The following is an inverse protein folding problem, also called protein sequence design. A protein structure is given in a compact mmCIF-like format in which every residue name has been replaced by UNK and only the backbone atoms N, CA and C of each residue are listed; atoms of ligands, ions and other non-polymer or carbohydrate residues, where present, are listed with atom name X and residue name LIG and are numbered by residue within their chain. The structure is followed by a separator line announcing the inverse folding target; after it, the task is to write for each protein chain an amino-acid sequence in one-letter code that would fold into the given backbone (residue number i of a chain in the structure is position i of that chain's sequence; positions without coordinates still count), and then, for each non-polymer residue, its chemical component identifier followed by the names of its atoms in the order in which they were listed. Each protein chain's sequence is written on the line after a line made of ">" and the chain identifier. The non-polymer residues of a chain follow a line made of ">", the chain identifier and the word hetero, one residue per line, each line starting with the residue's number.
data_IF_112762165450
#
_entry.id   IF_112762165450
#
_cell.length_a   1.000
_cell.length_b   1.000
_cell.length_c   1.000
_cell.angle_alpha   90.00
_cell.angle_beta   90.00
_cell.angle_gamma   90.00
#
_symmetry.space_group_name_H-M   'P 1'
#
loop_
_entity.id
_entity.type
_entity.pdbx_description
1 polymer ?
#
# COMPACT_ATOMS: atom_id res chain seq x y z
N UNK A 1 57.78 16.05 1.88
CA UNK A 1 56.34 17.15 1.06
C UNK A 1 55.46 17.31 1.53
N UNK A 2 54.64 16.65 2.54
CA UNK A 2 53.75 16.77 3.00
C UNK A 2 53.53 18.15 4.62
N UNK A 3 54.96 18.18 5.55
CA UNK A 3 54.90 19.20 6.11
C UNK A 3 54.64 20.52 6.02
N UNK A 4 55.44 20.78 4.37
CA UNK A 4 55.02 22.13 3.74
C UNK A 4 53.49 22.70 3.44
N UNK A 5 52.94 21.62 2.91
CA UNK A 5 51.66 21.90 2.57
C UNK A 5 50.76 21.76 3.86
N UNK A 6 51.06 21.29 4.82
CA UNK A 6 50.13 21.47 6.62
C UNK A 6 50.31 22.69 7.09
N UNK A 7 52.00 23.26 6.74
CA UNK A 7 52.32 24.66 7.20
C UNK A 7 51.50 25.77 6.24
N UNK A 8 51.40 25.82 4.74
CA UNK A 8 50.51 26.66 4.05
C UNK A 8 48.89 26.72 4.55
N UNK A 9 48.65 25.81 4.57
CA UNK A 9 46.91 25.41 5.19
C UNK A 9 46.92 25.90 6.36
N UNK A 10 47.90 25.86 7.26
CA UNK A 10 47.69 26.44 8.87
C UNK A 10 47.73 28.46 8.13
N UNK A 11 48.61 28.64 7.29
CA UNK A 11 48.99 29.90 6.71
C UNK A 11 47.76 30.66 6.66
N UNK A 12 46.96 30.35 5.97
CA UNK A 12 45.93 30.68 5.07
C UNK A 12 44.80 30.46 6.13
N UNK A 13 44.65 29.71 7.07
CA UNK A 13 43.16 29.25 7.37
C UNK A 13 42.43 30.59 7.66
N UNK A 14 42.38 31.41 7.62
CA UNK A 14 41.72 32.76 7.96
C UNK A 14 41.01 32.83 6.51
N UNK A 15 41.81 32.73 5.22
CA UNK A 15 41.01 32.88 4.36
C UNK A 15 40.39 31.79 3.85
N UNK A 16 41.16 30.20 4.12
CA UNK A 16 39.87 29.08 3.93
C UNK A 16 38.93 28.97 4.57
N UNK A 17 38.95 29.90 5.56
CA UNK A 17 37.48 28.75 6.68
C UNK A 17 36.43 29.07 6.33
N UNK A 18 36.36 30.34 5.20
CA UNK A 18 34.55 30.42 4.55
C UNK A 18 34.61 29.31 3.80
N UNK A 19 35.22 28.65 2.86
CA UNK A 19 35.61 27.62 1.38
C UNK A 19 35.16 26.49 2.46
N UNK A 20 35.48 26.38 3.84
CA UNK A 20 35.73 25.00 4.79
C UNK A 20 34.56 25.17 5.69
N UNK A 21 33.49 26.47 5.84
CA UNK A 21 32.19 26.24 6.22
C UNK A 21 31.48 25.79 4.96
N UNK A 22 31.76 26.32 3.99
CA UNK A 22 30.64 26.00 2.96
C UNK A 22 30.58 24.39 2.21
N UNK A 23 31.62 24.07 2.45
CA UNK A 23 31.78 22.61 1.78
C UNK A 23 31.65 21.73 3.24
N UNK A 24 31.54 21.89 4.67
CA UNK A 24 30.86 21.32 5.62
C UNK A 24 29.62 21.48 5.16
N UNK A 25 28.86 22.96 5.55
CA UNK A 25 27.19 22.94 5.34
C UNK A 25 27.02 21.73 3.79
N UNK A 26 27.51 22.23 2.94
CA UNK A 26 26.79 21.06 1.75
C UNK A 26 27.63 19.40 2.34
N UNK A 27 28.15 19.57 3.12
CA UNK A 27 28.54 17.83 2.92
C UNK A 27 27.66 17.31 3.68
N UNK A 28 26.96 18.23 4.96
CA UNK A 28 25.98 18.09 6.16
C UNK A 28 24.68 17.58 4.85
N UNK A 29 23.87 18.54 4.18
CA UNK A 29 23.27 18.74 3.48
C UNK A 29 23.06 17.54 2.57
N UNK A 30 24.07 17.38 2.16
CA UNK A 30 24.36 16.16 1.00
C UNK A 30 23.98 14.28 1.59
N UNK A 31 24.95 14.67 2.90
CA UNK A 31 24.83 13.51 3.91
C UNK A 31 23.28 13.23 4.14
N UNK A 32 22.81 13.85 4.47
CA UNK A 32 21.10 13.84 5.56
C UNK A 32 20.08 13.26 3.86
N UNK A 33 20.39 13.83 2.83
CA UNK A 33 19.68 14.12 1.50
C UNK A 33 19.45 12.64 0.76
N UNK A 34 20.78 12.17 1.50
CA UNK A 34 21.59 10.83 0.45
C UNK A 34 21.11 9.36 1.34
N UNK A 35 21.32 10.21 3.04
CA UNK A 35 20.47 9.02 3.57
C UNK A 35 19.29 8.79 3.69
N UNK A 36 18.09 10.25 3.71
CA UNK A 36 17.03 9.66 3.13
C UNK A 36 16.71 8.67 2.09
N UNK A 37 17.30 8.98 1.23
CA UNK A 37 17.19 8.38 -0.20
C UNK A 37 17.50 6.92 -0.56
N UNK A 38 18.65 6.96 1.01
CA UNK A 38 18.67 5.49 0.86
C UNK A 38 17.73 4.44 1.41
N UNK A 39 16.91 5.35 2.50
CA UNK A 39 16.05 4.36 3.32
C UNK A 39 14.85 4.67 2.66
N UNK A 40 14.43 5.34 1.88
CA UNK A 40 13.64 5.07 0.81
C UNK A 40 13.44 4.05 -0.05
N UNK A 41 14.81 4.07 -0.64
CA UNK A 41 14.92 2.92 -2.03
C UNK A 41 15.06 1.83 -1.03
N UNK A 42 15.52 1.38 0.51
CA UNK A 42 15.36 0.51 0.96
C UNK A 42 14.18 0.21 1.32
N UNK A 43 13.14 0.99 1.58
CA UNK A 43 11.41 0.46 2.35
C UNK A 43 11.08 0.29 0.51
N UNK A 44 11.08 0.88 -0.17
CA UNK A 44 10.46 0.58 -1.92
C UNK A 44 10.99 -0.85 -2.32
N UNK A 45 11.59 -1.06 -2.04
CA UNK A 45 12.50 -2.52 -2.85
C UNK A 45 11.95 -3.81 -1.56
N UNK A 46 11.14 -3.40 -0.71
CA UNK A 46 10.52 -4.44 0.21
C UNK A 46 9.37 -4.96 -0.22
N UNK A 47 9.26 -6.68 -0.12
CA UNK A 47 8.26 -7.20 -0.83
C UNK A 47 7.11 -6.31 -0.11
N UNK A 48 5.42 -6.42 -0.91
CA UNK A 48 4.41 -6.05 -0.62
C UNK A 48 3.74 -6.95 0.37
N UNK A 49 3.88 -8.25 -0.39
CA UNK A 49 3.22 -9.29 0.58
C UNK A 49 1.60 -9.86 -0.26
N UNK A 50 1.52 -8.80 -1.50
CA UNK A 50 0.46 -8.89 -2.31
C UNK A 50 0.72 -8.75 -3.62
N UNK A 51 0.14 -8.87 -4.21
CA UNK A 51 0.52 -9.04 -5.56
C UNK A 51 -1.02 -7.88 -6.43
N UNK A 52 -0.33 -7.20 -7.43
CA UNK A 52 -2.07 -6.39 -8.30
C UNK A 52 -1.93 -6.54 -9.70
N UNK A 53 -0.99 -7.24 -10.12
CA UNK A 53 -0.61 -7.78 -11.58
C UNK A 53 -2.18 -8.64 -12.11
N UNK A 54 -2.50 -7.82 -13.22
CA UNK A 54 -4.05 -8.47 -13.90
C UNK A 54 -5.31 -7.58 -12.76
N UNK A 55 -5.05 -6.88 -12.14
CA UNK A 55 -6.30 -6.72 -11.25
C UNK A 55 -6.75 -5.44 -11.36
N UNK A 56 -8.41 -5.41 -11.04
CA UNK A 56 -8.91 -4.38 -11.91
C UNK A 56 -10.18 -3.85 -10.11
N UNK A 57 -10.70 -2.91 -10.31
CA UNK A 57 -11.45 -2.58 -9.73
C UNK A 57 -12.91 -2.09 -10.06
N UNK A 58 -13.59 -2.59 -10.07
CA UNK A 58 -14.86 -2.02 -10.64
C UNK A 58 -15.65 -1.34 -9.60
N UNK A 59 -16.42 -0.14 -9.93
CA UNK A 59 -17.29 0.65 -9.17
C UNK A 59 -18.52 0.49 -9.80
N UNK A 60 -19.50 0.00 -8.89
CA UNK A 60 -21.18 -0.27 -9.29
C UNK A 60 -21.52 1.07 -8.44
N UNK A 61 -22.74 1.56 -9.22
CA UNK A 61 -23.48 2.79 -8.56
C UNK A 61 -25.21 2.49 -9.02
N UNK A 62 -25.69 3.20 -7.87
CA UNK A 62 -27.03 3.26 -8.18
C UNK A 62 -27.84 4.30 -8.55
N UNK A 63 -28.37 3.50 -9.58
CA UNK A 63 -29.49 4.48 -10.69
C UNK A 63 -29.93 5.68 -9.81
N UNK A 64 -30.10 7.13 -10.69
CA UNK A 64 -30.96 7.72 -9.98
C UNK A 64 -32.42 7.74 -10.34
N UNK A 65 -33.28 8.29 -9.41
CA UNK A 65 -35.01 8.16 -9.85
C UNK A 65 -35.35 8.71 -11.31
N UNK A 66 -34.37 9.03 -12.14
CA UNK A 66 -34.70 9.74 -13.47
C UNK A 66 -34.30 9.02 -14.61
N UNK A 67 -33.35 8.07 -13.96
CA UNK A 67 -33.43 7.00 -15.04
C UNK A 67 -34.29 5.93 -15.59
N UNK A 68 -34.76 5.93 -16.81
CA UNK A 68 -35.87 5.07 -17.11
C UNK A 68 -35.54 3.61 -16.53
N UNK A 69 -35.09 2.58 -16.65
CA UNK A 69 -34.63 1.48 -15.86
C UNK A 69 -34.90 1.80 -14.13
N UNK A 70 -35.03 2.61 -13.48
CA UNK A 70 -34.96 2.75 -12.17
C UNK A 70 -36.45 1.88 -11.66
N UNK A 71 -36.30 1.70 -10.50
CA UNK A 71 -37.31 0.58 -10.19
C UNK A 71 -37.07 1.26 -8.67
N UNK A 72 -38.38 1.92 -8.62
CA UNK A 72 -38.36 2.73 -7.04
C UNK A 72 -38.85 1.83 -5.81
N UNK A 73 -38.49 2.05 -4.46
CA UNK A 73 -38.89 1.12 -3.25
C UNK A 73 -37.78 -0.12 -2.72
N UNK A 74 -36.61 -0.17 -3.84
CA UNK A 74 -35.64 -1.47 -3.82
C UNK A 74 -34.85 -0.66 -2.05
N UNK A 75 -34.32 -1.81 -1.05
CA UNK A 75 -33.76 -1.74 0.15
C UNK A 75 -32.73 -2.03 -0.44
N UNK A 76 -31.83 -1.63 0.71
CA UNK A 76 -30.30 -1.74 0.35
C UNK A 76 -29.99 -3.42 0.44
N UNK A 77 -30.74 -4.25 1.31
CA UNK A 77 -30.78 -5.69 1.41
C UNK A 77 -30.98 -6.72 -0.30
N UNK A 78 -31.83 -5.42 -1.47
CA UNK A 78 -32.20 -5.93 -2.51
C UNK A 78 -30.56 -5.73 -3.90
N UNK A 79 -30.03 -4.58 -2.88
CA UNK A 79 -28.93 -3.98 -4.07
C UNK A 79 -28.16 -4.75 -3.05
N UNK A 80 -27.72 -5.30 -2.22
CA UNK A 80 -26.38 -6.26 -1.69
C UNK A 80 -26.60 -7.82 -2.59
N UNK A 81 -27.89 -8.10 -2.66
CA UNK A 81 -28.36 -9.56 -3.66
C UNK A 81 -28.19 -9.41 -5.11
N UNK A 82 -28.42 -8.19 -5.47
CA UNK A 82 -28.32 -7.77 -7.15
C UNK A 82 -26.80 -7.48 -7.03
N UNK A 83 -26.06 -7.06 -6.40
CA UNK A 83 -24.43 -7.08 -6.32
C UNK A 83 -23.87 -8.63 -6.16
N UNK A 84 -24.50 -9.53 -5.46
CA UNK A 84 -24.11 -10.49 -5.38
C UNK A 84 -23.74 -11.32 -6.53
N UNK A 85 -25.25 -11.16 -7.51
CA UNK A 85 -25.84 -11.70 -8.59
C UNK A 85 -24.64 -11.07 -9.69
N UNK A 86 -24.29 -9.75 -9.74
CA UNK A 86 -22.82 -9.04 -10.74
C UNK A 86 -21.87 -9.89 -10.57
N UNK A 87 -21.44 -10.21 -9.08
CA UNK A 87 -20.21 -10.47 -8.48
C UNK A 87 -19.99 -12.57 -8.82
N UNK A 88 -21.09 -12.82 -9.31
CA UNK A 88 -21.27 -14.00 -9.57
C UNK A 88 -21.10 -14.59 -11.18
N UNK A 89 -21.99 -13.36 -12.02
CA UNK A 89 -21.73 -13.14 -13.47
C UNK A 89 -20.48 -13.28 -13.80
N UNK A 90 -19.63 -12.37 -13.11
CA UNK A 90 -18.03 -11.86 -13.40
C UNK A 90 -17.18 -12.69 -13.31
N UNK A 91 -17.16 -13.98 -11.97
CA UNK A 91 -16.56 -14.75 -11.40
C UNK A 91 -16.89 -16.12 -12.37
N UNK A 92 -17.70 -16.41 -13.03
CA UNK A 92 -18.59 -17.40 -14.78
C UNK A 92 -17.62 -16.83 -15.60
N UNK A 93 -16.98 -15.79 -15.64
CA UNK A 93 -16.56 -15.32 -17.08
C UNK A 93 -14.81 -16.49 -17.57
N UNK A 94 -15.08 -16.65 -18.37
CA UNK A 94 -13.40 -17.72 -18.84
C UNK A 94 -12.41 -16.68 -18.40
N UNK A 95 -12.36 -15.50 -18.53
CA UNK A 95 -10.80 -14.49 -18.38
C UNK A 95 -10.78 -13.98 -16.94
N UNK A 96 -11.68 -14.30 -16.52
CA UNK A 96 -11.86 -13.95 -14.83
C UNK A 96 -11.03 -15.49 -13.94
N UNK A 97 -10.10 -14.80 -13.47
CA UNK A 97 -9.65 -15.58 -11.80
C UNK A 97 -10.46 -15.93 -10.44
N UNK A 98 -10.48 -14.76 -10.28
CA UNK A 98 -11.39 -14.50 -8.81
C UNK A 98 -11.96 -12.84 -8.90
N UNK A 99 -12.94 -12.88 -8.12
CA UNK A 99 -13.61 -11.62 -7.67
C UNK A 99 -13.97 -11.78 -6.49
N UNK A 100 -13.56 -10.35 -5.62
CA UNK A 100 -13.98 -10.37 -4.41
C UNK A 100 -14.72 -8.87 -3.97
N UNK A 101 -15.18 -8.76 -3.14
CA UNK A 101 -15.98 -7.83 -2.40
C UNK A 101 -14.96 -7.19 -1.03
N UNK A 102 -14.84 -6.27 -1.32
CA UNK A 102 -14.18 -5.05 0.04
C UNK A 102 -15.04 -3.99 0.60
N UNK A 103 -14.72 -3.49 1.45
CA UNK A 103 -15.08 -2.31 2.20
C UNK A 103 -13.88 -1.25 2.52
N UNK A 104 -13.25 -0.77 2.44
CA UNK A 104 -12.00 0.53 2.66
C UNK A 104 -10.79 -0.35 2.19
N UNK A 105 -10.66 -1.52 1.98
CA UNK A 105 -9.61 -2.68 1.73
C UNK A 105 -8.94 -2.55 0.27
N UNK A 106 -9.35 -1.84 -0.56
CA UNK A 106 -8.38 -1.43 -1.58
C UNK A 106 -7.09 -1.46 -1.29
N UNK A 107 -5.67 -1.94 -2.04
CA UNK A 107 -3.88 -1.53 -1.71
C UNK A 107 -4.03 0.03 -2.67
N UNK A 108 -3.57 0.80 -2.12
CA UNK A 108 -3.22 2.23 -2.58
C UNK A 108 -4.58 3.14 -2.50
N UNK A 109 -5.53 3.13 -1.44
CA UNK A 109 -6.26 4.12 -1.09
C UNK A 109 -6.10 4.58 0.06
N UNK A 110 -6.32 6.25 0.45
CA UNK A 110 -6.78 6.75 1.47
C UNK A 110 -7.41 6.33 2.86
N UNK A 111 -8.43 5.58 2.34
CA UNK A 111 -9.43 5.01 3.33
C UNK A 111 -8.93 3.63 4.14
N UNK A 112 -8.85 3.61 5.22
CA UNK A 112 -8.49 2.60 6.49
C UNK A 112 -9.40 2.34 7.52
N UNK A 113 -9.80 2.03 7.48
CA UNK A 113 -11.17 1.25 9.04
C UNK A 113 -9.79 0.60 10.20
N UNK A 114 -10.04 1.33 11.31
CA UNK A 114 -9.44 0.80 12.28
C UNK A 114 -10.17 -0.10 13.12
N UNK A 115 -9.00 -0.85 13.75
CA UNK A 115 -9.54 -2.36 14.40
C UNK A 115 -8.82 -2.60 15.63
N UNK A 116 -9.66 -2.30 17.04
CA UNK A 116 -8.54 -2.50 18.18
C UNK A 116 -9.20 -3.82 18.93
N UNK A 117 -8.52 -5.14 19.60
CA UNK A 117 -8.89 -6.08 19.65
C UNK A 117 -7.72 -6.22 20.92
N UNK A 118 -8.20 -7.43 21.83
CA UNK A 118 -6.93 -7.72 23.26
C UNK A 118 -6.57 -9.46 22.75
N UNK A 119 -5.47 -9.20 23.19
CA UNK A 119 -4.60 -10.41 22.99
C UNK A 119 -3.91 -10.31 24.54
N UNK A 120 -4.73 -11.86 24.81
CA UNK A 120 -4.16 -11.47 26.28
C UNK A 120 -4.88 -10.24 26.98
N UNK A 121 -4.22 -9.60 28.17
CA UNK A 121 -3.66 -8.60 28.26
C UNK A 121 -3.51 -7.11 27.72
N UNK A 122 -2.82 -7.73 26.37
CA UNK A 122 -1.86 -6.44 25.24
C UNK A 122 -3.25 -5.71 24.30
N UNK A 123 -3.22 -4.68 24.50
CA UNK A 123 -4.51 -3.64 23.35
C UNK A 123 -3.60 -4.12 21.88
N UNK A 124 -3.86 -4.34 21.06
CA UNK A 124 -3.45 -4.43 19.60
C UNK A 124 -4.66 -3.68 18.54
N UNK A 125 -3.72 -2.50 18.34
CA UNK A 125 -3.87 -2.03 17.20
C UNK A 125 -3.96 -2.30 15.27
N UNK A 126 -4.63 -2.17 14.74
CA UNK A 126 -4.28 -2.39 13.29
C UNK A 126 -5.47 -2.01 12.26
N UNK A 127 -5.44 -2.25 11.09
CA UNK A 127 -6.26 -1.91 10.08
C UNK A 127 -7.22 -3.45 9.96
N UNK A 128 -8.54 -2.63 9.73
CA UNK A 128 -9.67 -3.48 9.49
C UNK A 128 -9.70 -3.73 8.15
N UNK A 129 -9.68 -5.00 7.71
CA UNK A 129 -10.53 -5.05 6.37
C UNK A 129 -10.83 -6.28 6.29
N UNK A 130 -12.54 -5.08 5.73
CA UNK A 130 -13.82 -6.29 5.79
C UNK A 130 -13.75 -6.64 4.22
N UNK A 131 -13.85 -8.11 3.97
CA UNK A 131 -13.58 -8.43 3.03
C UNK A 131 -13.68 -10.05 2.94
N UNK A 132 -14.39 -10.43 1.90
CA UNK A 132 -14.65 -11.57 1.30
C UNK A 132 -13.51 -12.72 1.26
N UNK A 133 -13.55 -14.01 0.79
CA UNK A 133 -12.42 -14.89 1.12
C UNK A 133 -12.00 -15.13 -0.34
N UNK A 134 -12.57 -14.73 -1.24
CA UNK A 134 -11.88 -14.82 -2.33
C UNK A 134 -11.02 -13.37 -2.55
N UNK A 135 -10.84 -12.71 -2.02
CA UNK A 135 -9.79 -11.00 -1.62
C UNK A 135 -7.95 -11.91 -1.92
N UNK A 136 -8.25 -12.50 -0.79
CA UNK A 136 -6.81 -13.22 -0.98
C UNK A 136 -6.47 -14.08 -1.90
N UNK A 137 -7.23 -14.56 -2.90
CA UNK A 137 -7.11 -15.17 -4.21
C UNK A 137 -6.82 -13.92 -5.61
N UNK A 138 -7.91 -12.82 -5.21
CA UNK A 138 -7.54 -11.70 -6.35
C UNK A 138 -6.14 -10.77 -5.69
N UNK A 139 -5.81 -11.10 -4.79
CA UNK A 139 -4.20 -10.47 -4.23
C UNK A 139 -3.22 -11.28 -4.28
N UNK A 140 -3.46 -12.60 -4.54
CA UNK A 140 -2.63 -13.24 -4.18
C UNK A 140 -1.41 -13.33 -3.01
N UNK A 141 -2.12 -13.20 -2.06
CA UNK A 141 -1.92 -13.35 -0.35
C UNK A 141 -1.00 -14.86 -0.20
N UNK A 142 0.16 -14.85 0.73
CA UNK A 142 0.74 -15.93 0.77
C UNK A 142 0.24 -16.33 2.70
N UNK A 143 -0.12 -17.22 2.65
CA UNK A 143 -0.05 -17.74 4.29
C UNK A 143 1.56 -18.36 4.58
N UNK A 144 2.10 -17.59 6.07
CA UNK A 144 3.80 -18.05 6.45
C UNK A 144 3.28 -19.19 6.51
N UNK A 145 2.86 -20.52 6.38
CA UNK A 145 3.03 -22.09 6.26
C UNK A 145 3.97 -22.49 5.26
N UNK A 146 3.68 -20.87 3.89
CA UNK A 146 3.74 -21.42 2.67
C UNK A 146 2.76 -21.97 1.73
N UNK A 147 1.60 -21.98 2.30
CA UNK A 147 0.43 -22.44 1.53
C UNK A 147 -0.17 -21.29 0.65
N UNK A 148 -0.69 -21.34 -0.54
CA UNK A 148 -1.39 -20.22 -0.92
C UNK A 148 -2.52 -19.09 -0.42
N UNK A 149 -2.88 -18.64 -1.13
CA UNK A 149 -3.92 -17.51 -1.11
C UNK A 149 -5.13 -18.59 -0.80
N UNK A 150 -5.92 -19.54 -1.54
CA UNK A 150 -6.72 -20.45 -1.37
C UNK A 150 -7.06 -20.91 0.29
N UNK A 151 -6.06 -21.46 0.85
CA UNK A 151 -5.68 -22.03 2.59
C UNK A 151 -6.16 -20.39 3.42
N UNK A 152 -5.89 -19.25 2.68
CA UNK A 152 -6.25 -17.74 4.03
C UNK A 152 -7.53 -17.69 3.22
N UNK A 153 -8.59 -18.06 2.44
CA UNK A 153 -9.36 -17.81 1.69
C UNK A 153 -10.60 -18.22 2.54
N UNK A 154 -10.10 -19.91 2.95
CA UNK A 154 -10.80 -21.24 3.28
C UNK A 154 -10.83 -20.49 4.83
N UNK A 155 -9.39 -19.92 5.71
CA UNK A 155 -9.61 -19.77 6.92
C UNK A 155 -10.29 -18.46 7.55
N UNK A 156 -10.76 -17.78 6.19
CA UNK A 156 -11.70 -16.80 6.91
C UNK A 156 -12.96 -17.11 6.82
N UNK A 157 -13.88 -16.94 8.12
CA UNK A 157 -14.92 -17.04 7.90
C UNK A 157 -15.77 -15.86 8.86
N UNK A 158 -17.27 -16.04 9.20
CA UNK A 158 -17.69 -15.51 10.26
C UNK A 158 -16.90 -15.35 11.77
N UNK A 159 -16.39 -16.15 12.16
CA UNK A 159 -15.97 -16.69 13.22
C UNK A 159 -14.29 -16.99 13.51
N UNK A 160 -13.72 -16.44 11.91
CA UNK A 160 -12.61 -16.97 12.26
C UNK A 160 -11.62 -15.72 11.04
N UNK A 161 -10.84 -15.09 11.70
CA UNK A 161 -10.16 -13.64 11.21
C UNK A 161 -8.52 -14.48 10.87
N UNK A 162 -7.94 -13.45 9.84
CA UNK A 162 -6.49 -13.45 9.63
C UNK A 162 -5.86 -12.80 9.72
N UNK A 163 -4.56 -12.83 10.18
CA UNK A 163 -3.51 -11.57 10.33
C UNK A 163 -2.48 -11.30 9.51
N UNK A 164 -2.02 -10.35 9.13
CA UNK A 164 -0.56 -10.05 9.12
C UNK A 164 0.71 -10.98 10.39
N UNK A 165 1.23 -11.39 9.85
CA UNK A 165 2.22 -11.75 11.00
C UNK A 165 3.15 -10.46 11.54
N UNK A 166 3.25 -9.95 11.05
CA UNK A 166 3.82 -8.64 11.23
C UNK A 166 3.37 -7.85 12.22
N UNK A 167 2.31 -8.05 12.99
CA UNK A 167 1.37 -6.96 13.86
C UNK A 167 2.27 -7.83 14.96
N UNK A 168 2.80 -9.22 14.86
CA UNK A 168 3.74 -9.16 16.49
C UNK A 168 5.14 -8.37 16.50
N UNK A 169 5.69 -8.37 15.56
CA UNK A 169 6.98 -7.71 15.13
C UNK A 169 6.81 -6.32 16.24
N UNK A 170 5.83 -5.63 16.36
CA UNK A 170 5.51 -3.84 16.97
C UNK A 170 5.43 -4.12 18.46
N UNK A 171 5.27 -5.47 19.08
CA UNK A 171 4.75 -5.60 20.84
C UNK A 171 5.77 -6.65 20.77
N UNK A 172 6.69 -6.25 21.37
CA UNK A 172 8.24 -6.83 20.96
C UNK A 172 8.40 -7.20 22.64
N UNK A 173 7.34 -6.60 23.57
CA UNK A 173 7.83 -7.24 24.64
C UNK A 173 6.28 -8.31 25.19
N UNK A 174 5.38 -8.32 24.09
CA UNK A 174 4.23 -9.04 24.51
C UNK A 174 4.43 -10.54 24.49
N UNK A 175 3.76 -11.19 25.32
CA UNK A 175 4.26 -13.21 25.50
C UNK A 175 4.11 -14.16 24.44
N UNK A 176 3.88 -13.68 23.18
CA UNK A 176 3.57 -13.93 22.04
C UNK A 176 4.16 -13.42 20.80
N UNK A 177 4.63 -14.56 19.95
CA UNK A 177 5.23 -13.80 18.37
C UNK A 177 4.44 -14.73 17.61
N UNK A 178 4.61 -14.61 15.95
CA UNK A 178 4.81 -15.40 14.88
C UNK A 178 3.81 -16.41 15.05
N UNK A 179 4.04 -17.57 14.89
CA UNK A 179 2.70 -18.43 14.96
C UNK A 179 2.00 -19.20 16.11
N UNK A 180 2.90 -18.48 17.23
CA UNK A 180 1.80 -18.17 18.68
C UNK A 180 0.89 -18.15 18.39
N UNK A 181 0.54 -16.86 17.53
CA UNK A 181 -1.05 -16.09 17.65
C UNK A 181 -2.26 -17.07 16.69
N UNK A 182 -2.09 -18.09 16.46
CA UNK A 182 -2.52 -19.12 15.60
C UNK A 182 -3.53 -20.08 16.92
N UNK A 183 -4.79 -19.61 16.30
CA UNK A 183 -5.90 -20.74 17.27
C UNK A 183 -6.46 -19.60 18.21
N UNK A 184 -5.91 -18.29 18.67
CA UNK A 184 -6.25 -17.16 19.89
C UNK A 184 -7.77 -16.67 19.74
N UNK A 185 -8.30 -17.08 20.75
CA UNK A 185 -9.50 -16.25 20.62
C UNK A 185 -9.53 -14.89 21.22
N UNK A 186 -9.93 -13.85 20.35
CA UNK A 186 -9.85 -12.35 20.59
C UNK A 186 -10.87 -11.74 20.63
N UNK A 187 -11.13 -11.75 22.09
CA UNK A 187 -12.42 -10.26 22.16
C UNK A 187 -12.90 -9.51 21.23
N UNK A 188 -13.61 -9.33 20.19
CA UNK A 188 -14.00 -7.52 19.39
C UNK A 188 -14.19 -6.41 20.59
N UNK A 189 -14.68 -6.77 22.03
CA UNK A 189 -15.03 -5.57 22.76
C UNK A 189 -14.44 -6.04 24.15
N UNK A 190 -13.61 -5.22 25.06
CA UNK A 190 -13.08 -5.49 25.85
C UNK A 190 -14.17 -5.74 27.07
N UNK A 191 -15.88 -5.11 26.95
CA UNK A 191 -16.64 -4.81 28.02
C UNK A 191 -17.64 -5.25 28.01
N UNK A 192 -17.64 -6.28 26.94
CA UNK A 192 -18.72 -7.26 26.64
C UNK A 192 -18.62 -8.42 27.05
N UNK A 193 -19.11 -9.32 28.09
CA UNK A 193 -19.50 -10.65 28.10
C UNK A 193 -19.52 -11.55 27.32
N UNK A 194 -20.49 -11.06 26.55
CA UNK A 194 -21.17 -11.50 25.31
C UNK A 194 -20.31 -11.00 23.94
N UNK A 195 -19.38 -10.58 24.44
CA UNK A 195 -18.49 -10.18 23.22
C UNK A 195 -18.03 -11.19 21.96
N UNK A 196 -18.93 -10.98 20.81
CA UNK A 196 -18.43 -12.08 19.56
C UNK A 196 -16.61 -11.88 19.58
N UNK A 197 -16.26 -13.03 20.11
CA UNK A 197 -14.91 -13.86 20.16
C UNK A 197 -14.75 -14.68 17.99
N UNK A 198 -13.50 -13.36 17.73
CA UNK A 198 -12.80 -14.34 16.76
C UNK A 198 -11.54 -15.06 17.12
N UNK A 199 -11.70 -16.29 16.18
CA UNK A 199 -11.05 -17.14 16.30
C UNK A 199 -9.17 -16.65 15.24
N UNK A 200 -8.20 -16.73 16.16
CA UNK A 200 -6.95 -16.22 14.52
C UNK A 200 -6.52 -17.83 14.04
N UNK A 201 -7.41 -17.63 12.67
CA UNK A 201 -7.21 -18.59 12.10
C UNK A 201 -6.48 -18.93 11.32
N UNK A 202 -5.47 -17.64 10.56
CA UNK A 202 -4.23 -18.21 10.03
C UNK A 202 -3.49 -16.87 9.88
N UNK A 203 -2.54 -17.31 9.23
CA UNK A 203 -1.73 -15.23 9.40
C UNK A 203 -0.96 -15.48 8.12
N UNK A 204 -1.42 -14.16 7.46
CA UNK A 204 -0.57 -14.03 6.11
C UNK A 204 1.17 -13.59 6.91
N UNK A 205 2.22 -13.94 5.02
CA UNK A 205 3.46 -12.72 4.98
C UNK A 205 3.17 -11.94 6.00
N UNK A 206 4.26 -11.21 6.33
CA UNK A 206 4.11 -9.68 6.24
C UNK A 206 3.84 -8.85 4.84
N UNK A 207 2.96 -7.62 5.25
CA UNK A 207 1.91 -6.68 4.43
C UNK A 207 2.36 -5.82 4.53
N UNK A 208 2.78 -4.25 3.72
CA UNK A 208 2.32 -3.70 3.20
C UNK A 208 1.55 -2.43 3.24
N UNK A 209 1.23 -1.04 3.55
CA UNK A 209 0.15 -0.65 3.54
C UNK A 209 0.78 -0.05 1.53
N UNK A 210 1.89 0.09 1.35
CA UNK A 210 2.24 0.96 -0.19
C UNK A 210 3.97 0.60 -0.02
N UNK A 211 4.74 0.79 -0.87
CA UNK A 211 6.10 0.75 -1.55
C UNK A 211 7.08 1.79 -0.45
N UNK A 212 5.89 3.01 0.26
CA UNK A 212 6.92 3.88 0.87
C UNK A 212 6.72 3.75 2.23
N UNK A 213 5.62 3.16 2.95
CA UNK A 213 5.52 3.18 3.97
C UNK A 213 6.70 1.87 4.86
N UNK A 214 6.74 2.20 6.36
CA UNK A 214 7.89 1.20 6.72
C UNK A 214 6.86 0.11 6.87
N UNK A 215 7.89 -1.16 7.21
CA UNK A 215 6.85 -2.44 7.74
C UNK A 215 6.61 -2.18 9.29
N UNK A 216 7.13 -1.40 10.15
CA UNK A 216 7.05 -1.28 11.55
C UNK A 216 5.61 -0.10 11.63
N UNK A 217 4.96 0.36 10.51
CA UNK A 217 4.10 1.46 10.15
C UNK A 217 2.89 0.72 10.45
N UNK A 218 1.78 1.67 11.34
CA UNK A 218 0.39 1.17 11.92
C UNK A 218 -0.39 0.67 10.21
N UNK A 219 0.05 1.35 9.07
CA UNK A 219 -0.62 0.84 7.73
C UNK A 219 -0.22 -0.65 7.23
N UNK A 220 0.84 -0.69 7.85
CA UNK A 220 1.56 -2.21 7.33
C UNK A 220 0.54 -3.25 8.32
N UNK A 221 0.08 -3.39 9.28
CA UNK A 221 -0.80 -4.85 10.14
C UNK A 221 -1.95 -4.49 9.82
N UNK A 222 -2.60 -5.42 9.54
CA UNK A 222 -3.90 -5.99 9.26
C UNK A 222 -4.40 -6.88 9.74
N UNK A 223 -6.00 -6.67 10.32
CA UNK A 223 -7.00 -8.01 10.79
C UNK A 223 -7.96 -8.38 9.51
N UNK A 224 -7.88 -8.97 9.14
CA UNK A 224 -9.08 -9.38 8.21
C UNK A 224 -10.22 -10.22 8.67
N UNK A 225 -11.35 -9.39 8.91
CA UNK A 225 -12.36 -9.86 8.71
C UNK A 225 -13.56 -10.13 8.07
N UNK A 226 -14.41 -11.43 7.86
CA UNK A 226 -14.93 -11.94 7.20
C UNK A 226 -16.69 -10.53 6.84
N UNK A 227 -16.48 -10.29 5.71
CA UNK A 227 -17.74 -9.18 5.03
C UNK A 227 -18.82 -10.32 4.98
N UNK A 228 -19.89 -9.72 5.94
CA UNK A 228 -21.14 -10.42 5.82
C UNK A 228 -22.24 -9.73 4.99
N UNK A 229 -23.22 -10.05 4.62
CA UNK A 229 -24.61 -9.75 4.63
C UNK A 229 -24.91 -8.47 4.78
N UNK A 230 -25.24 -8.82 6.16
CA UNK A 230 -25.54 -7.65 7.36
C UNK A 230 -24.80 -6.31 7.48
N UNK A 231 -23.37 -6.77 7.75
CA UNK A 231 -22.51 -5.75 7.19
C UNK A 231 -22.43 -5.00 5.98
N UNK A 232 -22.65 -5.82 4.47
CA UNK A 232 -22.73 -4.84 3.38
C UNK A 232 -24.00 -3.76 3.57
N UNK A 233 -25.44 -4.37 3.68
CA UNK A 233 -26.75 -3.79 4.31
C UNK A 233 -26.18 -2.48 5.13
N UNK A 234 -25.79 -2.80 6.03
CA UNK A 234 -25.26 -1.88 6.85
C UNK A 234 -24.25 -0.19 6.37
N UNK A 235 -24.16 -0.68 5.21
CA UNK A 235 -23.16 0.56 4.65
C UNK A 235 -23.91 1.39 3.88
N UNK A 236 -25.64 1.08 4.04
CA UNK A 236 -26.30 2.40 3.32
C UNK A 236 -26.64 2.39 1.82
N UNK A 237 -25.37 2.47 1.61
CA UNK A 237 -25.00 2.87 0.27
C UNK A 237 -24.20 1.78 -0.68
N UNK A 238 -24.08 1.38 -2.02
CA UNK A 238 -23.22 0.31 -2.84
C UNK A 238 -22.13 0.90 -3.19
N UNK A 239 -21.86 2.39 -2.96
CA UNK A 239 -20.48 2.74 -3.70
C UNK A 239 -19.15 2.91 -2.76
N UNK A 240 -19.94 2.54 -1.31
CA UNK A 240 -18.75 2.19 -0.23
C UNK A 240 -18.15 0.51 -0.72
N UNK A 241 -18.84 -0.76 -1.38
CA UNK A 241 -18.55 -1.75 -1.53
C UNK A 241 -17.59 -1.61 -2.55
N UNK A 242 -16.30 -2.19 -2.68
CA UNK A 242 -15.06 -2.07 -3.59
C UNK A 242 -15.60 -3.87 -3.71
N UNK A 243 -15.43 -4.03 -5.13
CA UNK A 243 -15.74 -4.95 -6.02
C UNK A 243 -14.42 -4.91 -7.22
N UNK A 244 -13.47 -6.38 -6.66
CA UNK A 244 -12.13 -6.41 -7.36
C UNK A 244 -11.88 -7.47 -7.90
N UNK A 245 -11.68 -7.60 -9.19
CA UNK A 245 -11.39 -8.69 -9.84
C UNK A 245 -9.70 -8.96 -10.29
N UNK A 246 -9.16 -10.47 -10.89
CA UNK A 246 -8.34 -10.72 -11.71
C UNK A 246 -8.75 -11.30 -12.40
N UNK A 247 -7.96 -11.22 -13.33
CA UNK A 247 -7.92 -11.42 -15.05
C UNK A 247 -6.94 -12.80 -15.02
N UNK A 248 -6.95 -14.03 -15.48
CA UNK A 248 -6.60 -14.99 -15.96
C UNK A 248 -4.91 -14.09 -16.71
N UNK A 249 -3.94 -15.07 -16.58
CA UNK A 249 -2.31 -14.29 -17.26
C UNK A 249 -3.11 -14.49 -18.62
N UNK A 250 -2.43 -13.83 -19.31
CA UNK A 250 -2.74 -13.87 -20.79
C UNK A 250 -4.16 -13.46 -21.62
N UNK A 251 -5.18 -13.23 -20.55
CA UNK A 251 -5.99 -12.64 -21.09
C UNK A 251 -6.79 -11.25 -20.38
N UNK A 252 -5.42 -10.23 -20.74
CA UNK A 252 -5.43 -8.93 -20.32
C UNK A 252 -5.79 -8.41 -21.31
N UNK A 253 -5.06 -8.17 -22.47
CA UNK A 253 -5.18 -7.62 -23.13
C UNK A 253 -7.23 -7.06 -23.75
N UNK A 254 -7.28 -5.88 -23.73
CA UNK A 254 -8.55 -5.34 -24.36
C UNK A 254 -9.77 -5.98 -22.74
N UNK A 255 -9.10 -6.23 -22.08
CA UNK A 255 -9.96 -6.80 -21.18
C UNK A 255 -11.86 -5.65 -20.52
N UNK A 256 -10.68 -4.53 -20.25
CA UNK A 256 -11.87 -3.22 -20.10
C UNK A 256 -12.71 -3.10 -21.18
N UNK A 257 -12.79 -3.48 -22.28
CA UNK A 257 -13.38 -2.99 -23.61
C UNK A 257 -14.36 -4.26 -23.35
N UNK A 258 -13.97 -5.35 -23.62
CA UNK A 258 -14.62 -6.77 -23.19
C UNK A 258 -16.08 -6.41 -21.84
N UNK A 259 -15.38 -6.14 -20.51
CA UNK A 259 -16.08 -5.84 -19.82
C UNK A 259 -17.41 -4.60 -19.94
N UNK A 260 -17.03 -3.38 -20.65
CA UNK A 260 -17.99 -2.44 -21.09
C UNK A 260 -18.78 -2.75 -22.14
N UNK A 261 -18.66 -3.45 -22.87
CA UNK A 261 -19.31 -4.50 -24.14
C UNK A 261 -20.40 -5.16 -23.20
N UNK A 262 -19.88 -5.68 -22.28
CA UNK A 262 -20.92 -6.69 -21.72
C UNK A 262 -21.58 -5.49 -20.16
N UNK A 263 -21.42 -4.52 -20.33
CA UNK A 263 -21.89 -3.74 -19.00
C UNK A 263 -23.44 -3.95 -18.65
N UNK A 264 -24.29 -2.95 -20.08
CA UNK A 264 -25.60 -3.08 -20.26
C UNK A 264 -26.41 -4.00 -19.86
N UNK A 265 -25.48 -5.24 -20.19
CA UNK A 265 -26.50 -6.50 -20.46
C UNK A 265 -26.65 -7.77 -19.26
N UNK A 266 -24.72 -7.59 -18.72
CA UNK A 266 -24.45 -8.48 -17.48
C UNK A 266 -24.38 -7.50 -16.24
N UNK A 267 -23.85 -6.70 -16.12
CA UNK A 267 -23.82 -5.77 -15.09
C UNK A 267 -25.02 -4.40 -14.74
N UNK A 268 -25.74 -4.38 -15.64
CA UNK A 268 -27.03 -3.84 -14.73
C UNK A 268 -28.10 -4.93 -13.95
N UNK A 269 -28.19 -4.81 -12.83
CA UNK A 269 -28.56 -5.55 -12.16
C UNK A 269 -29.76 -4.50 -11.19
N UNK A 270 -31.09 -4.84 -11.14
CA UNK A 270 -31.60 -3.91 -10.27
C UNK A 270 -31.89 -2.64 -10.42
N UNK A 271 -31.19 -1.99 -9.59
CA UNK A 271 -31.01 -0.85 -9.69
C UNK A 271 -29.16 -0.32 -9.71
N UNK A 272 -28.92 -1.62 -10.10
CA UNK A 272 -26.99 -1.58 -9.81
C UNK A 272 -26.64 -1.15 -11.46
N UNK A 273 -25.73 -0.45 -11.73
CA UNK A 273 -24.78 -0.20 -13.11
C UNK A 273 -23.69 -0.08 -13.11
N UNK A 274 -22.71 -0.81 -14.09
CA UNK A 274 -21.40 -0.48 -13.31
C UNK A 274 -20.85 0.93 -13.95
N UNK A 275 -20.52 1.82 -13.23
CA UNK A 275 -19.79 3.17 -13.51
C UNK A 275 -18.78 3.12 -14.25
N UNK A 276 -17.88 2.43 -13.80
CA UNK A 276 -16.57 2.33 -14.20
C UNK A 276 -15.26 1.32 -13.85
N UNK A 277 -14.61 0.92 -14.45
CA UNK A 277 -13.44 0.00 -14.27
C UNK A 277 -12.40 0.66 -14.55
N UNK A 278 -11.14 0.35 -13.13
CA UNK A 278 -9.64 1.20 -13.30
C UNK A 278 -8.66 0.13 -13.02
N UNK A 279 -7.88 -0.50 -13.71
CA UNK A 279 -6.41 -1.48 -13.65
C UNK A 279 -6.22 -1.08 -12.07
N UNK A 280 -5.83 -1.52 -11.77
CA UNK A 280 -5.24 -1.62 -9.97
C UNK A 280 -3.82 -0.43 -9.92
N UNK A 281 -2.93 -1.00 -10.99
CA UNK A 281 -1.97 -0.09 -11.49
C UNK A 281 -2.20 1.53 -11.20
N UNK A 282 -2.94 1.46 -12.24
CA UNK A 282 -3.07 3.11 -12.24
C UNK A 282 -3.84 4.03 -10.72
N UNK A 283 -4.65 2.87 -10.31
CA UNK A 283 -5.30 3.00 -8.57
C UNK A 283 -3.68 3.84 -8.31
N UNK A 284 -2.72 2.69 -8.04
CA UNK A 284 -1.53 2.64 -7.49
C UNK A 284 -0.73 4.12 -7.87
N UNK A 285 -0.55 4.23 -9.15
CA UNK A 285 0.71 5.02 -10.13
C UNK A 285 -0.17 6.53 -9.46
N UNK A 286 -1.51 6.08 -9.17
CA UNK A 286 -2.27 8.15 -8.87
C UNK A 286 -1.52 8.06 -7.40
N UNK A 287 -1.90 7.27 -6.65
CA UNK A 287 -1.88 7.18 -4.79
C UNK A 287 -0.32 7.51 -4.95
N UNK A 288 1.01 6.90 -5.32
CA UNK A 288 2.33 7.04 -5.10
C UNK A 288 2.66 8.26 -5.87
N UNK A 289 2.13 8.53 -6.31
CA UNK A 289 2.93 10.57 -7.14
C UNK A 289 3.15 11.29 -6.44
N UNK A 290 2.82 11.68 -5.74
CA UNK A 290 3.62 12.15 -4.75
C UNK A 290 4.91 11.73 -3.96
N UNK A 291 5.00 10.78 -3.77
CA UNK A 291 6.05 10.55 -2.77
C UNK A 291 7.23 10.09 -3.95
N UNK A 292 6.51 9.49 -5.36
CA UNK A 292 7.44 9.41 -6.20
C UNK A 292 8.21 10.86 -6.83
N UNK A 293 7.70 12.02 -6.90
CA UNK A 293 7.68 13.29 -7.44
C UNK A 293 8.44 13.64 -6.26
N UNK A 294 8.57 13.99 -4.65
CA UNK A 294 9.50 13.70 -3.51
C UNK A 294 10.46 13.14 -4.10
N UNK A 295 11.06 12.40 -4.16
CA UNK A 295 11.80 11.41 -4.47
C UNK A 295 12.78 11.89 -5.62
N UNK A 296 12.37 12.26 -6.50
CA UNK A 296 12.27 12.74 -8.31
C UNK A 296 13.40 14.07 -7.49
N UNK A 297 12.67 15.08 -6.74
CA UNK A 297 13.19 16.07 -6.37
C UNK A 297 14.13 16.45 -5.72
N UNK A 298 14.46 14.56 -4.49
CA UNK A 298 15.74 14.75 -3.58
C UNK A 298 16.95 14.75 -4.73
N UNK A 299 16.66 13.48 -5.97
CA UNK A 299 17.30 13.42 -6.77
C UNK A 299 18.04 14.47 -7.68
N UNK A 300 17.13 15.20 -7.93
CA UNK A 300 17.60 16.42 -8.19
C UNK A 300 18.26 17.63 -7.77
N UNK A 301 18.21 17.84 -6.73
CA UNK A 301 18.93 18.43 -5.55
C UNK A 301 20.15 17.34 -5.25
N UNK A 302 20.28 16.57 -5.15
CA UNK A 302 21.55 15.80 -5.09
C UNK A 302 22.53 15.87 -6.11
N UNK A 303 21.77 15.97 -7.33
CA UNK A 303 22.82 16.16 -8.93
C UNK A 303 22.86 17.65 -8.85
N UNK A 304 22.58 18.29 -8.72
CA UNK A 304 22.83 19.69 -8.71
C UNK A 304 23.56 20.11 -7.60
N UNK A 305 23.87 19.87 -6.29
CA UNK A 305 25.16 19.90 -5.36
C UNK A 305 25.85 19.05 -5.62
N UNK A 306 26.12 17.86 -6.07
CA UNK A 306 27.24 17.09 -6.65
C UNK A 306 27.98 18.03 -7.97
N UNK A 307 27.20 18.99 -9.05
CA UNK A 307 27.20 19.39 -9.61
C UNK A 307 28.23 20.65 -9.58
N UNK A 308 27.60 21.53 -8.15
CA UNK A 308 28.07 22.99 -7.89
C UNK A 308 29.55 21.94 -7.31
N UNK A 309 29.72 21.24 -6.23
CA UNK A 309 31.12 21.02 -5.88
C UNK A 309 32.20 20.59 -6.90
N UNK A 310 31.58 19.43 -7.86
CA UNK A 310 32.62 19.54 -9.13
C UNK A 310 32.80 20.82 -9.67
N UNK A 311 32.21 21.54 -10.03
CA UNK A 311 32.78 22.86 -10.82
C UNK A 311 33.39 23.93 -9.59
N UNK A 312 32.99 23.58 -8.31
CA UNK A 312 34.24 24.14 -7.38
C UNK A 312 35.27 23.36 -7.18
N UNK A 313 35.68 22.77 -7.37
CA UNK A 313 36.89 22.02 -7.57
C UNK A 313 37.18 22.21 -9.12
N UNK A 314 37.07 22.12 -9.75
CA UNK A 314 37.57 22.78 -11.36
C UNK A 314 37.73 24.08 -10.99
N UNK A 315 36.90 25.02 -10.53
CA UNK A 315 37.52 26.36 -10.39
C UNK A 315 38.43 26.81 -9.71
N UNK A 316 38.84 26.24 -8.37
CA UNK A 316 39.76 25.98 -7.19
C UNK A 316 41.45 25.44 -8.04
N UNK A 317 41.24 24.31 -8.85
CA UNK A 317 42.07 24.01 -9.94
C UNK A 317 43.01 24.42 -10.59
N UNK A 318 41.74 25.49 -11.39
CA UNK A 318 41.92 26.38 -12.40
C UNK A 318 42.84 27.73 -12.00
N UNK A 319 42.36 28.25 -10.95
CA UNK A 319 42.78 29.64 -10.14
C UNK A 319 44.37 29.15 -9.80
N UNK A 320 44.58 28.08 -8.87
CA UNK A 320 46.04 27.56 -8.68
C UNK A 320 46.55 27.35 -9.79
N UNK A 321 46.55 26.82 -11.35
CA UNK A 321 47.06 26.77 -12.28
C UNK A 321 47.60 27.75 -12.65
N UNK A 322 46.49 28.67 -12.94
CA UNK A 322 47.39 30.00 -13.59
C UNK A 322 47.77 31.03 -12.72
N UNK A 323 47.73 30.78 -11.56
CA UNK A 323 49.09 31.26 -10.18
C UNK A 323 49.80 30.89 -10.37
N UNK A 324 50.45 29.96 -10.69
CA UNK A 324 52.01 28.85 -10.50
C UNK A 324 52.01 29.47 -11.87
N UNK A 325 51.69 29.64 -13.19
CA UNK A 325 51.80 30.11 -14.43
C UNK A 325 52.34 31.40 -14.14
N UNK A 326 51.67 32.60 -13.62
CA UNK A 326 52.27 33.61 -13.54
C UNK A 326 53.15 34.29 -12.81
N UNK A 327 53.58 33.28 -11.66
CA UNK A 327 55.05 33.60 -11.04
C UNK A 327 56.19 32.73 -12.07
N UNK A 328 56.09 32.25 -13.14
CA UNK A 328 57.56 31.35 -14.10
C UNK A 328 57.49 32.81 -15.41
N UNK A 329 56.65 33.56 -15.24
CA UNK A 329 56.88 34.77 -16.27
C UNK A 329 57.08 36.06 -15.00
#
# INVERSE_FOLDING_TARGET
>A
MNRNLLKQIWNERRSNAFLWMELFVVFVILWYIVDVVYVTLSIYNLPMGFDIENTYVLRFERMTSKAAAYQPGRTMKEDVADLHEIVNRLAHRPDVEAVSLSQNCIPYNDGANSFSFYLDTVPVRSLKRWITPEYFNVFRYRNIDGSGSESLAEALTPSGMVLSVNIADVYQDAPWHGKELLGRRVPVWRNEPEAEHLSIAALTEPVRYDHFTAPDDYGSRYAAVYLTDEALESLGETVYIEVCLRVREGQNDGVIDRLIVDADRQYQVGNLYLLDITPLSDVRTAYETDSVNELNTQFCIIFFLLLNIFLGIIGTFWFRTQHRLSLIH
#
